data_IF_253292192165
#
_entry.id   IF_253292192165
#
_cell.length_a   1.000
_cell.length_b   1.000
_cell.length_c   1.000
_cell.angle_alpha   90.00
_cell.angle_beta   90.00
_cell.angle_gamma   90.00
#
_symmetry.space_group_name_H-M   'P 1'
#
loop_
_entity.id
_entity.type
_entity.pdbx_description
1 polymer ?
#
# COMPACT_ATOMS: atom_id res chain seq x y z
N UNK A 1 13.47 15.60 45.29
CA UNK A 1 12.31 14.38 44.94
C UNK A 1 12.77 13.43 44.71
N UNK A 2 12.67 12.24 45.32
CA UNK A 2 12.85 11.22 43.84
C UNK A 2 11.41 10.51 44.06
N UNK A 3 11.33 10.03 42.54
CA UNK A 3 9.69 9.80 41.88
C UNK A 3 10.14 7.82 41.69
N UNK A 4 9.44 7.23 42.61
CA UNK A 4 9.41 5.61 42.13
C UNK A 4 8.55 5.08 41.48
N UNK A 5 8.59 4.75 40.26
CA UNK A 5 7.81 4.22 39.16
C UNK A 5 7.77 2.71 39.72
N UNK A 6 7.35 1.52 40.36
CA UNK A 6 6.83 0.93 40.51
C UNK A 6 7.93 -0.28 40.83
N UNK A 7 7.81 -1.20 41.70
CA UNK A 7 8.88 -2.64 41.87
C UNK A 7 8.23 -4.10 41.17
N UNK A 8 9.00 -4.55 39.71
CA UNK A 8 9.01 -5.72 39.37
C UNK A 8 7.68 -5.35 38.12
N UNK A 9 6.79 -4.27 37.63
CA UNK A 9 6.26 -3.90 37.05
C UNK A 9 6.50 -3.78 35.54
N UNK A 10 5.74 -4.70 34.73
CA UNK A 10 6.23 -4.77 33.26
C UNK A 10 5.14 -3.91 32.63
N UNK A 11 5.86 -2.46 32.07
CA UNK A 11 4.84 -1.85 31.54
C UNK A 11 5.06 -2.07 30.04
N UNK A 12 3.94 -1.72 29.49
CA UNK A 12 3.94 -2.50 27.98
C UNK A 12 2.84 -1.02 27.37
N UNK A 13 3.58 -0.51 26.22
CA UNK A 13 2.78 0.62 25.44
C UNK A 13 2.26 1.76 26.09
N UNK A 14 3.21 2.17 27.42
CA UNK A 14 2.59 3.09 27.88
C UNK A 14 3.38 4.67 27.87
N UNK A 15 2.32 5.88 27.52
CA UNK A 15 3.67 7.10 27.87
C UNK A 15 3.45 7.71 29.56
N UNK A 16 4.66 7.44 29.37
CA UNK A 16 4.72 8.17 30.95
C UNK A 16 5.26 9.46 31.05
N UNK A 17 5.13 11.09 31.08
CA UNK A 17 5.78 11.95 31.03
C UNK A 17 4.68 12.98 30.58
N UNK A 18 4.84 14.42 30.89
CA UNK A 18 3.76 15.83 30.01
C UNK A 18 4.43 15.45 28.65
N UNK A 19 3.61 14.83 27.65
CA UNK A 19 4.17 14.90 25.91
C UNK A 19 4.22 16.51 26.22
N UNK A 20 5.29 17.46 25.83
CA UNK A 20 5.37 18.43 25.57
C UNK A 20 5.41 18.77 24.23
N UNK A 21 4.22 18.77 23.63
CA UNK A 21 4.43 19.07 22.57
C UNK A 21 5.50 19.94 21.52
N UNK A 22 6.31 19.61 21.44
CA UNK A 22 7.35 20.76 20.22
C UNK A 22 6.27 20.05 19.12
N UNK A 23 5.81 21.76 18.70
CA UNK A 23 5.07 21.77 17.95
C UNK A 23 5.91 21.34 16.16
N UNK A 24 6.21 20.72 15.40
CA UNK A 24 7.04 20.01 14.66
C UNK A 24 6.21 19.33 13.90
N UNK A 25 5.47 19.36 13.52
CA UNK A 25 5.14 19.51 12.13
C UNK A 25 4.54 17.48 11.74
N UNK A 26 3.26 17.56 11.53
CA UNK A 26 2.58 15.68 11.20
C UNK A 26 2.80 14.99 11.28
N UNK A 27 1.60 14.88 12.61
CA UNK A 27 1.36 13.87 13.26
C UNK A 27 0.05 13.25 11.22
N UNK A 28 0.82 12.82 10.22
CA UNK A 28 0.63 11.57 9.75
C UNK A 28 0.34 10.57 10.31
N UNK A 29 -0.58 10.24 10.22
CA UNK A 29 -0.98 8.96 11.04
C UNK A 29 -0.23 7.31 10.10
N UNK A 30 0.28 6.50 11.08
CA UNK A 30 1.25 5.43 10.72
C UNK A 30 0.50 4.80 9.39
N UNK A 31 0.30 5.31 8.61
CA UNK A 31 -0.26 4.69 7.32
C UNK A 31 1.10 3.30 7.16
N UNK A 32 0.14 2.34 7.45
CA UNK A 32 0.81 1.19 7.28
C UNK A 32 1.65 1.02 5.34
N UNK A 33 2.61 1.30 5.29
CA UNK A 33 2.99 0.97 3.64
C UNK A 33 2.40 0.07 2.96
N UNK A 34 1.42 0.17 2.12
CA UNK A 34 0.80 -0.91 1.21
C UNK A 34 1.66 -1.27 0.64
N UNK A 35 2.03 -3.04 0.46
CA UNK A 35 2.77 -3.31 -0.38
C UNK A 35 3.25 -3.37 -1.83
N UNK A 36 2.04 -1.98 -2.37
CA UNK A 36 2.09 -1.34 -3.89
C UNK A 36 3.55 -0.75 -3.60
N UNK A 37 3.61 0.20 -2.52
CA UNK A 37 4.83 1.38 -2.53
C UNK A 37 6.31 0.11 -2.39
N UNK A 38 6.22 -0.58 -2.55
CA UNK A 38 7.47 -1.63 -1.74
C UNK A 38 7.98 -2.05 -3.40
N UNK A 39 6.90 -2.72 -4.12
CA UNK A 39 7.45 -3.37 -5.67
C UNK A 39 6.78 -2.76 -6.66
N UNK A 40 6.57 -1.57 -7.16
CA UNK A 40 6.22 -1.48 -8.41
C UNK A 40 6.14 -2.19 -9.63
N UNK A 41 7.32 -2.62 -9.52
CA UNK A 41 7.94 -3.52 -10.98
C UNK A 41 7.19 -4.97 -11.02
N UNK A 42 6.79 -5.61 -9.62
CA UNK A 42 6.39 -6.96 -9.96
C UNK A 42 4.91 -6.53 -10.23
N UNK A 43 4.34 -5.68 -9.55
CA UNK A 43 2.86 -5.09 -10.31
C UNK A 43 2.84 -5.03 -11.87
N UNK A 44 3.58 -4.24 -12.18
CA UNK A 44 3.39 -4.21 -13.95
C UNK A 44 3.86 -5.65 -14.19
N UNK A 45 4.66 -6.47 -13.97
CA UNK A 45 5.11 -7.91 -14.17
C UNK A 45 3.70 -8.55 -14.50
N UNK A 46 2.89 -8.21 -13.44
CA UNK A 46 1.54 -9.40 -12.77
C UNK A 46 0.86 -8.57 -13.84
N UNK A 47 0.32 -7.31 -14.10
CA UNK A 47 -0.51 -6.87 -15.42
C UNK A 47 -0.05 -7.12 -17.05
N UNK A 48 1.27 -7.25 -17.04
CA UNK A 48 2.19 -7.36 -18.48
C UNK A 48 1.57 -9.19 -18.63
N UNK A 49 1.75 -9.99 -17.82
CA UNK A 49 1.56 -11.39 -18.09
C UNK A 49 -0.28 -11.86 -18.17
N UNK A 50 -0.50 -10.78 -17.05
CA UNK A 50 -2.66 -11.01 -17.70
C UNK A 50 -2.88 -10.21 -18.56
N UNK A 51 -2.87 -9.09 -19.45
CA UNK A 51 -2.75 -8.85 -20.64
C UNK A 51 -2.12 -9.77 -21.80
N UNK A 52 -1.31 -10.73 -21.17
CA UNK A 52 -0.54 -10.96 -22.26
C UNK A 52 -1.76 -12.35 -22.49
N UNK A 53 -1.78 -13.31 -21.07
CA UNK A 53 -2.81 -14.12 -20.94
C UNK A 53 -4.43 -14.08 -21.56
N UNK A 54 -4.99 -12.84 -21.44
CA UNK A 54 -6.10 -12.41 -21.97
C UNK A 54 -6.14 -12.35 -23.40
N UNK A 55 -4.96 -11.90 -24.19
CA UNK A 55 -4.80 -11.61 -25.49
C UNK A 55 -4.56 -13.17 -26.06
N UNK A 56 -4.56 -14.36 -25.30
CA UNK A 56 -4.66 -15.51 -26.28
C UNK A 56 -6.00 -16.56 -26.18
N UNK A 57 -6.79 -16.14 -25.27
CA UNK A 57 -8.08 -16.16 -25.72
C UNK A 57 -8.82 -16.06 -26.89
N UNK A 58 -9.47 -16.69 -27.52
CA UNK A 58 -10.48 -16.55 -29.37
C UNK A 58 -11.54 -15.52 -28.81
N UNK A 59 -12.08 -14.98 -28.17
CA UNK A 59 -12.53 -14.23 -27.31
C UNK A 59 -12.48 -12.66 -28.03
N UNK A 60 -11.58 -12.49 -28.64
CA UNK A 60 -11.52 -11.31 -29.65
C UNK A 60 -12.23 -11.04 -31.12
N UNK A 61 -12.29 -11.87 -31.43
CA UNK A 61 -13.08 -12.18 -32.61
C UNK A 61 -14.27 -10.83 -32.96
N UNK A 62 -15.16 -11.24 -32.03
CA UNK A 62 -16.02 -9.58 -32.09
C UNK A 62 -15.32 -8.42 -32.01
N UNK A 63 -14.32 -8.18 -31.15
CA UNK A 63 -13.53 -6.82 -30.87
C UNK A 63 -12.76 -6.80 -31.92
N UNK A 64 -11.99 -7.34 -32.93
CA UNK A 64 -11.32 -7.55 -34.28
C UNK A 64 -12.23 -6.86 -35.37
N UNK A 65 -13.42 -8.00 -35.11
CA UNK A 65 -14.45 -7.11 -36.43
C UNK A 65 -14.84 -5.96 -35.92
N UNK A 66 -15.52 -5.24 -35.12
CA UNK A 66 -15.62 -4.03 -34.87
C UNK A 66 -14.60 -3.37 -34.91
N UNK A 67 -13.31 -3.07 -34.71
CA UNK A 67 -12.03 -2.49 -35.65
C UNK A 67 -11.75 -2.15 -37.04
N UNK A 68 -11.94 -3.80 -37.08
CA UNK A 68 -12.18 -3.50 -39.13
C UNK A 68 -13.20 -3.04 -39.37
N UNK A 69 -14.49 -2.62 -38.60
CA UNK A 69 -15.53 -1.95 -39.63
C UNK A 69 -15.53 -0.19 -38.93
N UNK A 70 -14.43 -0.06 -38.26
CA UNK A 70 -13.52 1.63 -38.45
C UNK A 70 -12.76 2.20 -39.46
N UNK A 71 -12.32 1.06 -39.77
CA UNK A 71 -11.22 1.42 -40.86
C UNK A 71 -11.40 0.70 -42.67
N UNK A 72 -12.89 0.53 -42.60
CA UNK A 72 -13.42 0.33 -43.82
C UNK A 72 -14.96 1.42 -43.98
#
# INVERSE_FOLDING_TARGET
MSIRIGNKNKIKKSSIGHQYNINGNNEKPLKKKKLNEKHPFLFNFFISLLVGFILLFSFWNPIISWIEGIFN
#
